data_IF_517135067627
#
_entry.id   IF_517135067627
#
_cell.length_a   1.000
_cell.length_b   1.000
_cell.length_c   1.000
_cell.angle_alpha   90.00
_cell.angle_beta   90.00
_cell.angle_gamma   90.00
#
_symmetry.space_group_name_H-M   'P 1'
#
loop_
_entity.id
_entity.type
_entity.pdbx_description
1 polymer ?
#
# COMPACT_ATOMS: atom_id res chain seq x y z
N UNK A 1 9.38 -4.50 -13.82
CA UNK A 1 8.63 -2.54 -14.34
C UNK A 1 8.98 -1.77 -13.34
N UNK A 2 9.16 -0.40 -13.54
CA UNK A 2 9.55 0.69 -12.92
C UNK A 2 8.60 0.79 -12.31
N UNK A 3 8.78 1.26 -10.86
CA UNK A 3 7.64 1.70 -10.00
C UNK A 3 6.76 2.92 -10.47
N UNK A 4 7.32 3.58 -11.90
CA UNK A 4 6.22 4.57 -11.93
C UNK A 4 5.55 4.03 -12.90
N UNK A 5 5.77 2.56 -13.64
CA UNK A 5 4.68 1.94 -14.92
C UNK A 5 4.00 1.58 -13.88
N UNK A 6 4.25 0.91 -12.82
CA UNK A 6 3.20 0.25 -11.75
C UNK A 6 1.95 1.19 -11.39
N UNK A 7 2.60 1.95 -10.67
CA UNK A 7 1.70 3.69 -10.94
C UNK A 7 0.79 3.70 -11.68
N UNK A 8 1.25 4.10 -13.09
CA UNK A 8 0.26 4.10 -13.99
C UNK A 8 -0.58 3.04 -14.05
N UNK A 9 -0.41 1.91 -14.40
CA UNK A 9 -1.17 0.81 -14.37
C UNK A 9 -1.99 0.48 -13.57
N UNK A 10 -1.74 0.90 -11.79
CA UNK A 10 -2.95 0.85 -10.79
C UNK A 10 -4.03 2.07 -11.15
N UNK A 11 -3.48 3.36 -11.92
CA UNK A 11 -4.69 4.12 -12.16
C UNK A 11 -5.35 4.04 -13.01
N UNK A 12 -4.69 3.58 -14.28
CA UNK A 12 -5.54 3.56 -15.85
C UNK A 12 -5.77 2.58 -16.46
N UNK A 13 -5.15 1.35 -16.33
CA UNK A 13 -4.98 -0.17 -16.84
C UNK A 13 -6.99 -0.17 -16.79
N UNK A 14 -7.25 -0.64 -18.27
CA UNK A 14 -8.82 -1.09 -18.71
C UNK A 14 -9.01 -2.05 -17.75
N UNK A 15 -8.59 -3.27 -17.50
CA UNK A 15 -8.63 -4.50 -16.67
C UNK A 15 -8.68 -4.03 -15.72
N UNK A 16 -9.75 -4.08 -14.29
CA UNK A 16 -9.60 -4.07 -13.17
C UNK A 16 -8.47 -5.07 -12.36
N UNK A 17 -8.12 -6.54 -12.69
CA UNK A 17 -7.37 -7.14 -12.13
C UNK A 17 -5.95 -7.03 -12.28
N UNK A 18 -5.47 -6.36 -13.18
CA UNK A 18 -4.45 -5.88 -13.62
C UNK A 18 -4.33 -4.52 -12.09
N UNK A 19 -4.87 -4.04 -12.24
CA UNK A 19 -4.68 -2.58 -11.43
C UNK A 19 -4.79 -3.13 -10.16
N UNK A 20 -5.68 -4.24 -10.04
CA UNK A 20 -5.82 -4.65 -8.31
C UNK A 20 -4.28 -5.33 -8.20
N UNK A 21 -3.90 -6.09 -9.54
CA UNK A 21 -2.25 -6.84 -8.89
C UNK A 21 -1.23 -5.37 -9.00
N UNK A 22 -1.24 -4.45 -9.49
CA UNK A 22 -0.87 -3.37 -9.58
C UNK A 22 -1.25 -2.33 -7.90
N UNK A 23 -1.75 -2.70 -7.30
CA UNK A 23 -1.93 -2.08 -6.17
C UNK A 23 -1.68 -2.98 -4.85
N UNK A 24 -1.03 -4.24 -5.60
CA UNK A 24 -0.42 -5.31 -4.30
C UNK A 24 1.23 -4.83 -4.59
N UNK A 25 1.58 -4.78 -5.48
CA UNK A 25 3.10 -4.59 -5.74
C UNK A 25 3.45 -3.20 -5.54
N UNK A 26 2.32 -2.59 -5.68
CA UNK A 26 2.68 -0.51 -4.92
C UNK A 26 2.94 -0.99 -3.52
N UNK A 27 2.32 -1.78 -2.27
CA UNK A 27 2.04 -2.44 -1.44
C UNK A 27 3.92 -2.89 -1.31
N UNK A 28 3.89 -3.78 -1.58
CA UNK A 28 5.41 -3.99 -1.55
C UNK A 28 6.06 -4.01 -2.19
N UNK A 29 6.47 -2.80 -2.83
CA UNK A 29 7.78 -2.82 -3.80
C UNK A 29 7.66 -0.99 -3.32
N UNK A 30 6.78 -0.09 -3.46
CA UNK A 30 6.93 1.19 -3.34
C UNK A 30 7.33 1.42 -1.31
N UNK A 31 8.18 2.50 -1.76
CA UNK A 31 8.53 3.59 0.11
C UNK A 31 6.95 3.49 0.23
N UNK A 32 7.06 3.19 1.79
CA UNK A 32 5.95 4.03 2.06
C UNK A 32 5.31 4.83 2.56
N UNK A 33 6.52 6.03 2.02
CA UNK A 33 5.75 7.58 2.00
C UNK A 33 5.47 7.73 0.29
N UNK A 34 5.38 7.10 -0.80
CA UNK A 34 4.90 6.95 -1.84
C UNK A 34 3.65 5.92 -1.86
N UNK A 35 3.48 4.57 -1.18
CA UNK A 35 2.32 3.73 -1.52
C UNK A 35 1.22 4.38 -0.81
N UNK A 36 1.63 5.48 0.20
CA UNK A 36 0.11 5.39 1.12
C UNK A 36 -1.05 6.81 0.50
N UNK A 37 -0.29 7.45 -0.27
CA UNK A 37 -1.38 8.48 -0.61
C UNK A 37 -1.38 8.07 -2.20
N UNK A 38 -0.75 6.93 -2.76
CA UNK A 38 -1.50 6.59 -4.01
C UNK A 38 -2.62 5.36 -3.77
N UNK A 39 -2.26 4.70 -2.79
CA UNK A 39 -3.27 3.69 -2.59
C UNK A 39 -4.53 4.32 -1.90
N UNK A 40 -4.30 5.64 -0.59
CA UNK A 40 -5.92 6.29 -0.55
C UNK A 40 -6.45 6.68 -1.84
N UNK A 41 -5.63 7.54 -2.72
CA UNK A 41 -6.05 7.78 -3.82
C UNK A 41 -6.99 6.47 -4.44
N UNK A 42 -6.68 5.75 -5.00
CA UNK A 42 -7.21 4.14 -5.50
C UNK A 42 -8.56 4.14 -4.63
N UNK A 43 -8.39 3.92 -2.99
CA UNK A 43 -9.29 3.29 -2.44
C UNK A 43 -10.30 4.45 -1.77
N UNK A 44 -10.24 5.76 -3.03
CA UNK A 44 -11.69 6.21 -2.82
C UNK A 44 -12.04 6.44 -4.09
N UNK A 45 -11.71 6.56 -5.55
CA UNK A 45 -11.32 6.53 -6.49
C UNK A 45 -11.80 6.11 -7.59
N UNK A 46 -11.30 4.74 -7.43
CA UNK A 46 -11.35 3.38 -8.46
C UNK A 46 -12.63 3.01 -8.67
N UNK A 47 -13.12 2.69 -9.54
CA UNK A 47 -14.69 2.41 -9.94
C UNK A 47 -15.03 1.28 -10.11
N UNK A 48 -14.17 0.22 -9.91
CA UNK A 48 -13.99 -1.23 -9.31
C UNK A 48 -13.75 -1.09 -7.80
N UNK A 49 -15.15 -1.86 -7.62
CA UNK A 49 -15.46 -2.47 -5.99
C UNK A 49 -14.62 -3.03 -5.76
N UNK A 50 -13.40 -4.16 -6.35
CA UNK A 50 -12.69 -4.90 -5.81
C UNK A 50 -11.05 -4.33 -5.54
N UNK A 51 -10.91 -2.93 -6.90
CA UNK A 51 -9.46 -2.58 -6.56
C UNK A 51 -9.80 -1.41 -5.53
N UNK A 52 -10.58 -1.43 -5.06
CA UNK A 52 -10.83 0.27 -3.60
C UNK A 52 -10.38 -0.80 -3.18
N UNK A 53 -11.25 -2.18 -2.72
CA UNK A 53 -10.98 -2.61 -1.34
C UNK A 53 -9.74 -3.49 -1.61
N UNK A 54 -9.01 -3.55 -2.10
CA UNK A 54 -7.81 -4.39 -1.90
C UNK A 54 -6.73 -2.73 -1.38
N UNK A 55 -6.91 -2.35 -2.57
CA UNK A 55 -6.16 -0.65 -2.00
C UNK A 55 -6.14 -0.15 -0.12
N UNK A 56 -7.72 -0.47 0.25
CA UNK A 56 -8.02 -0.06 1.47
C UNK A 56 -7.72 -1.62 2.21
N UNK A 57 -7.41 -2.45 2.17
CA UNK A 57 -6.67 -3.73 2.82
C UNK A 57 -5.04 -3.35 2.41
N UNK A 58 -4.61 -2.86 1.69
CA UNK A 58 -3.14 -2.68 1.47
C UNK A 58 -2.87 -1.87 2.42
N UNK A 59 -3.67 -0.58 2.49
CA UNK A 59 -3.32 0.82 3.60
C UNK A 59 -3.52 -0.35 4.96
N UNK A 60 -4.16 -0.94 5.51
CA UNK A 60 -4.54 -1.69 6.61
C UNK A 60 -3.30 -2.10 7.12
N UNK A 61 -2.55 -3.08 6.12
CA UNK A 61 -1.52 -3.94 6.27
C UNK A 61 -0.01 -3.10 5.84
N UNK A 62 -0.10 -1.79 5.58
CA UNK A 62 1.02 -1.08 5.62
C UNK A 62 0.75 -0.56 7.09
N UNK A 63 -0.34 -0.06 8.22
CA UNK A 63 -0.24 0.58 9.17
C UNK A 63 0.05 -0.36 10.18
N UNK A 64 -0.57 -1.73 9.87
CA UNK A 64 -0.34 -3.06 10.74
C UNK A 64 1.24 -2.97 11.38
N UNK A 65 2.28 -3.21 9.99
CA UNK A 65 3.60 -3.23 9.78
C UNK A 65 4.37 -1.62 10.75
N UNK A 66 3.72 -0.93 10.58
CA UNK A 66 4.44 0.61 11.31
C UNK A 66 4.04 0.16 12.99
N UNK A 67 2.78 -0.26 12.82
CA UNK A 67 2.78 -0.35 14.52
C UNK A 67 3.67 -1.70 15.06
N UNK A 68 3.70 -2.53 14.40
CA UNK A 68 4.91 -3.93 15.07
C UNK A 68 6.52 -2.91 14.70
N UNK A 69 6.52 -2.28 14.21
CA UNK A 69 8.05 -1.79 14.28
C UNK A 69 8.18 -0.93 15.25
N UNK A 70 7.00 0.32 15.38
CA UNK A 70 7.33 0.82 16.17
C UNK A 70 7.15 0.40 17.84
N UNK A 71 6.39 -1.03 17.90
CA UNK A 71 6.13 -1.57 19.31
C UNK A 71 7.34 -2.56 19.82
N UNK A 72 8.17 -2.72 18.21
CA UNK A 72 9.51 -3.47 18.75
C UNK A 72 10.63 -2.25 19.25
N UNK A 73 10.77 -1.19 18.83
CA UNK A 73 11.71 -0.33 19.05
C UNK A 73 11.44 0.48 20.25
N UNK A 74 9.75 0.48 21.26
CA UNK A 74 10.16 0.48 22.32
C UNK A 74 10.31 -0.32 23.40
N UNK A 75 9.60 -1.42 23.10
CA UNK A 75 10.90 -2.77 23.67
C UNK A 75 12.23 -2.63 24.06
N UNK A 76 12.66 -2.36 22.51
CA UNK A 76 14.50 -2.49 22.82
C UNK A 76 15.50 -1.62 23.50
N UNK A 77 14.35 -0.41 23.48
CA UNK A 77 14.55 1.25 24.58
C UNK A 77 14.95 1.25 25.92
N UNK A 78 13.38 0.30 26.28
CA UNK A 78 13.12 -0.24 27.60
C UNK A 78 13.97 -1.43 28.28
N UNK A 79 15.07 -1.58 27.92
CA UNK A 79 16.19 -3.52 28.34
C UNK A 79 17.62 -2.47 28.91
N UNK A 80 18.13 -0.64 28.51
CA UNK A 80 19.45 -0.14 29.16
C UNK A 80 18.70 0.60 30.68
N UNK A 81 18.46 -0.41 31.62
CA UNK A 81 18.72 0.14 32.89
C UNK A 81 19.12 -0.91 34.16
#
# INVERSE_FOLDING_TARGET
AGLPVVIDIARTHPNPDVRREAVESIRDEAPRATSVPILREIARRDRDPDVHRKAAHALAKLDDSRRHEARSSVASSSLRI
#
